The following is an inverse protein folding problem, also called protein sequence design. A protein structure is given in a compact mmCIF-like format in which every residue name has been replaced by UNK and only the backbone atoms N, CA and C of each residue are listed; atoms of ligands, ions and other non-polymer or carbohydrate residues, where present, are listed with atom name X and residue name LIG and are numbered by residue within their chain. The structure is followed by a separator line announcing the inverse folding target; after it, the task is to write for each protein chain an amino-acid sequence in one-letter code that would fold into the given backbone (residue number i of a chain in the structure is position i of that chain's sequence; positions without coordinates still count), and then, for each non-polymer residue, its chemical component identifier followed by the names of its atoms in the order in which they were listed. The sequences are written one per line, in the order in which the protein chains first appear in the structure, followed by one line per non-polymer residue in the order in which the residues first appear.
data_IF_366494378844
#
_entry.id   IF_366494378844
#
_cell.length_a   1.000
_cell.length_b   1.000
_cell.length_c   1.000
_cell.angle_alpha   90.00
_cell.angle_beta   90.00
_cell.angle_gamma   90.00
#
_symmetry.space_group_name_H-M   'P 1'
#
loop_
_entity.id
_entity.type
_entity.pdbx_description
1 polymer ?
#
# COMPACT_ATOMS: atom_id res chain seq x y z
N UNK A 1 -20.83 -6.96 -4.42
CA UNK A 1 -19.68 -6.59 -3.25
C UNK A 1 -18.59 -7.75 -4.16
N UNK A 2 -17.50 -6.42 -4.78
CA UNK A 2 -16.72 -7.10 -5.32
C UNK A 2 -15.67 -7.37 -4.21
N UNK A 3 -14.86 -8.64 -4.29
CA UNK A 3 -13.81 -8.47 -3.32
C UNK A 3 -12.71 -8.48 -3.90
N UNK A 4 -12.24 -7.43 -4.31
CA UNK A 4 -11.48 -6.83 -5.03
C UNK A 4 -9.92 -6.45 -4.15
N UNK A 5 -9.95 -7.10 -2.75
CA UNK A 5 -8.69 -7.21 -2.26
C UNK A 5 -7.40 -7.86 -2.70
N UNK A 6 -6.60 -7.91 -2.58
CA UNK A 6 -5.41 -8.26 -3.36
C UNK A 6 -4.91 -8.65 -2.19
N UNK A 7 -4.74 -10.12 -2.14
CA UNK A 7 -4.27 -11.14 -0.99
C UNK A 7 -2.36 -10.92 -0.98
N UNK A 8 -2.02 -10.75 -1.76
CA UNK A 8 -0.44 -10.47 -1.84
C UNK A 8 0.06 -9.38 -1.62
N UNK A 9 -0.97 -8.36 -1.47
CA UNK A 9 -0.61 -7.00 -1.01
C UNK A 9 -1.42 -6.49 0.16
N UNK A 10 -0.64 -6.37 1.55
CA UNK A 10 -1.05 -6.01 3.13
C UNK A 10 -1.32 -4.80 3.20
N UNK A 11 -2.23 -4.05 3.45
CA UNK A 11 -2.47 -2.58 3.64
C UNK A 11 -3.10 -2.47 4.74
N UNK A 12 -2.52 -1.63 5.87
CA UNK A 12 -3.13 -1.58 7.07
C UNK A 12 -3.42 0.04 7.26
N UNK A 13 -3.47 0.82 6.61
CA UNK A 13 -3.13 2.39 6.24
C UNK A 13 -5.02 2.69 5.59
N UNK A 14 -5.48 3.12 6.63
CA UNK A 14 -6.85 3.12 6.44
C UNK A 14 -7.09 4.34 5.32
N UNK A 15 -6.05 5.71 5.92
CA UNK A 15 -6.00 6.86 5.02
C UNK A 15 -5.53 5.99 3.41
N UNK A 16 -5.30 4.78 2.92
CA UNK A 16 -5.06 4.74 1.65
C UNK A 16 -6.24 4.21 0.74
N UNK A 17 -6.70 5.52 -0.03
CA UNK A 17 -7.74 5.30 -1.06
C UNK A 17 -8.04 3.85 -1.60
N UNK A 18 -6.90 2.75 -1.74
CA UNK A 18 -6.61 1.43 -2.66
C UNK A 18 -7.11 0.72 -0.91
N UNK A 19 -6.97 1.07 0.29
CA UNK A 19 -7.29 0.37 1.39
C UNK A 19 -9.09 -0.92 1.27
N UNK A 20 -9.12 -2.09 1.14
CA UNK A 20 -9.75 -2.68 1.03
C UNK A 20 -11.33 -2.55 1.68
N UNK A 21 -10.89 -1.18 3.23
CA UNK A 21 -11.85 -1.33 4.47
C UNK A 21 -11.91 -2.27 4.96
N UNK A 22 -12.48 -3.14 4.35
CA UNK A 22 -13.03 -4.72 5.53
C UNK A 22 -12.46 -5.30 5.83
N UNK A 23 -10.96 -5.39 5.44
CA UNK A 23 -10.07 -6.37 6.00
C UNK A 23 -8.39 -5.18 5.20
N UNK A 24 -7.34 -5.58 6.25
CA UNK A 24 -6.10 -5.52 6.06
C UNK A 24 -4.92 -5.50 4.79
N UNK A 25 -5.94 -4.99 3.66
CA UNK A 25 -5.11 -5.60 2.32
C UNK A 25 -5.91 -3.75 1.25
N UNK A 26 -4.37 -4.43 0.32
CA UNK A 26 -5.36 -3.02 -0.74
C UNK A 26 -5.63 -3.78 -1.71
N UNK A 27 -6.34 -3.05 -2.60
CA UNK A 27 -7.41 -3.45 -3.50
C UNK A 27 -6.32 -3.25 -4.96
N UNK A 28 -5.20 -2.57 -5.53
CA UNK A 28 -4.31 -2.71 -6.19
C UNK A 28 -3.80 -4.22 -6.83
N UNK A 29 -3.64 -4.20 -7.85
CA UNK A 29 -3.01 -5.24 -8.31
C UNK A 29 -1.77 -5.58 -8.69
N UNK A 30 -0.77 -4.05 -8.12
CA UNK A 30 0.51 -4.30 -7.99
C UNK A 30 0.67 -2.66 -7.82
N UNK A 31 1.93 -2.60 -6.53
CA UNK A 31 2.38 -1.72 -5.70
C UNK A 31 3.62 -1.28 -6.45
N UNK A 32 4.14 -0.27 -6.55
CA UNK A 32 5.70 0.47 -6.41
C UNK A 32 6.08 0.51 -5.55
N UNK A 33 7.06 0.30 -4.84
CA UNK A 33 7.71 0.54 -3.86
C UNK A 33 9.08 1.29 -4.08
N UNK A 34 8.93 2.92 -3.09
CA UNK A 34 9.45 3.75 -3.54
C UNK A 34 10.87 3.85 -2.37
N UNK A 35 11.35 5.47 -2.15
CA UNK A 35 12.50 5.32 -1.32
C UNK A 35 11.97 7.28 -1.20
N UNK A 36 12.40 7.60 0.29
CA UNK A 36 11.83 9.07 0.35
C UNK A 36 13.65 9.88 0.44
N UNK A 37 14.68 9.07 0.66
CA UNK A 37 15.79 9.27 0.62
C UNK A 37 16.99 8.71 -0.29
N UNK A 38 18.18 9.19 -0.57
CA UNK A 38 19.13 9.01 -1.48
C UNK A 38 19.62 7.29 -1.65
N UNK A 39 19.40 6.76 -0.51
CA UNK A 39 19.99 5.81 0.12
C UNK A 39 18.77 4.89 0.74
N UNK A 40 18.40 3.57 0.35
CA UNK A 40 17.09 2.68 1.68
C UNK A 40 17.97 1.83 2.51
N UNK A 41 18.51 2.66 3.44
CA UNK A 41 19.14 1.78 4.22
C UNK A 41 18.63 0.95 5.32
N UNK A 42 17.05 1.30 5.85
CA UNK A 42 16.53 0.47 6.68
C UNK A 42 14.63 0.58 6.32
N UNK A 43 13.70 -0.17 7.05
CA UNK A 43 12.57 -0.80 6.28
C UNK A 43 11.79 1.03 6.31
N UNK A 44 11.68 1.42 7.43
CA UNK A 44 11.54 3.22 7.40
C UNK A 44 11.75 3.96 5.65
N UNK A 45 12.86 3.46 5.60
CA UNK A 45 13.18 4.66 4.53
C UNK A 45 12.48 3.88 3.33
N UNK A 46 11.67 3.14 3.23
CA UNK A 46 10.82 2.97 1.95
C UNK A 46 9.70 2.92 2.39
N UNK A 47 8.59 3.28 1.63
CA UNK A 47 7.69 4.05 0.79
C UNK A 47 6.64 3.17 0.22
N UNK A 48 5.26 3.01 0.16
CA UNK A 48 4.33 2.66 -0.74
C UNK A 48 4.06 3.54 -1.71
N UNK A 49 5.20 3.43 -2.73
CA UNK A 49 5.03 4.45 -3.66
C UNK A 49 3.64 4.93 -4.75
N UNK A 50 2.41 4.01 -4.36
CA UNK A 50 1.47 3.45 -4.86
C UNK A 50 -0.11 4.39 -4.33
N UNK A 51 0.54 4.98 -2.72
CA UNK A 51 -0.27 5.48 -2.08
C UNK A 51 -0.55 6.58 -2.61
N UNK A 52 -2.21 6.87 -2.21
CA UNK A 52 -3.10 7.89 -2.54
C UNK A 52 -4.18 8.39 -1.00
N UNK A 53 -4.13 9.44 -0.90
CA UNK A 53 -4.94 9.81 0.24
C UNK A 53 -6.41 9.99 -0.14
N UNK A 54 -6.93 8.98 0.68
CA UNK A 54 -8.81 8.90 0.15
C UNK A 54 -9.04 10.37 0.64
#
# INVERSE_FOLDING_TARGET
MNSARNNSIGCVVNECRFHAKDTNHCTLDKIQVTKHESMAKDIECTDCGSFVKE
#
